data_IF_082008849483
#
_entry.id   IF_082008849483
#
_cell.length_a   1.000
_cell.length_b   1.000
_cell.length_c   1.000
_cell.angle_alpha   90.00
_cell.angle_beta   90.00
_cell.angle_gamma   90.00
#
_symmetry.space_group_name_H-M   'P 1'
#
loop_
_entity.id
_entity.type
_entity.pdbx_description
1 polymer ?
#
# COMPACT_ATOMS: atom_id res chain seq x y z
N UNK A 1 29.96 6.01 -2.02
CA UNK A 1 28.51 6.18 -2.87
C UNK A 1 27.36 6.40 -1.64
N UNK A 2 26.94 8.21 -2.24
CA UNK A 2 25.99 8.40 -0.74
C UNK A 2 24.42 7.90 -1.25
N UNK A 3 23.82 7.27 0.05
CA UNK A 3 22.87 6.60 0.27
C UNK A 3 21.44 7.60 -0.34
N UNK A 4 22.23 8.66 -1.26
CA UNK A 4 21.06 9.58 -1.90
C UNK A 4 20.43 9.43 -3.00
N UNK A 5 20.91 8.44 -3.89
CA UNK A 5 20.46 8.23 -5.30
C UNK A 5 20.32 6.83 -5.73
N UNK A 6 18.74 6.54 -5.09
CA UNK A 6 18.18 5.58 -5.44
C UNK A 6 17.56 6.63 -6.59
N UNK A 7 16.86 5.87 -7.10
CA UNK A 7 15.94 6.89 -8.61
C UNK A 7 14.53 7.08 -7.76
N UNK A 8 14.04 7.52 -7.54
CA UNK A 8 12.58 8.36 -6.86
C UNK A 8 12.16 7.59 -8.12
N UNK A 9 11.01 6.66 -8.73
CA UNK A 9 10.58 6.55 -9.75
C UNK A 9 9.66 7.62 -9.89
N UNK A 10 9.58 8.64 -10.46
CA UNK A 10 9.22 9.78 -10.43
C UNK A 10 7.75 9.40 -10.94
N UNK A 11 6.90 8.80 -10.41
CA UNK A 11 5.30 8.82 -10.48
C UNK A 11 4.79 9.33 -9.40
N UNK A 12 3.77 10.37 -9.58
CA UNK A 12 2.86 10.71 -8.60
C UNK A 12 2.17 9.80 -7.63
N UNK A 13 2.13 9.54 -6.31
CA UNK A 13 1.60 8.31 -5.92
C UNK A 13 0.01 9.14 -5.80
N UNK A 14 -0.58 10.13 -6.15
CA UNK A 14 -1.68 10.49 -6.10
C UNK A 14 -2.17 10.12 -7.94
N UNK A 15 -1.42 10.15 -8.40
CA UNK A 15 -1.88 9.25 -9.68
C UNK A 15 -2.22 7.83 -9.83
N UNK A 16 -1.83 7.05 -8.64
CA UNK A 16 -1.81 5.42 -8.65
C UNK A 16 -2.68 5.21 -7.26
N UNK A 17 -3.37 5.96 -6.77
CA UNK A 17 -3.98 5.94 -5.53
C UNK A 17 -5.09 6.41 -5.46
N UNK A 18 -6.51 6.73 -5.22
CA UNK A 18 -7.49 8.07 -5.00
C UNK A 18 -7.33 8.36 -3.19
N UNK A 19 -7.05 7.99 -2.71
CA UNK A 19 -6.22 8.50 -0.88
C UNK A 19 -5.36 9.86 -1.55
N UNK A 20 -5.95 10.52 -0.58
CA UNK A 20 -5.58 11.79 -0.27
C UNK A 20 -4.95 12.34 1.34
N UNK A 21 -4.55 13.10 1.78
CA UNK A 21 -4.07 13.72 2.74
C UNK A 21 -5.27 13.89 3.98
N UNK A 22 -5.48 14.04 5.02
CA UNK A 22 -5.11 12.96 5.87
C UNK A 22 -4.88 11.64 5.74
N UNK A 23 -5.45 10.98 4.93
CA UNK A 23 -6.17 9.54 4.61
C UNK A 23 -4.69 8.74 4.68
N UNK A 24 -4.10 10.02 3.10
CA UNK A 24 -2.91 9.40 2.07
C UNK A 24 -1.66 8.91 3.20
N UNK A 25 -1.26 7.70 3.01
CA UNK A 25 0.01 7.22 4.20
C UNK A 25 0.97 7.76 3.66
N UNK A 26 0.98 6.57 2.55
CA UNK A 26 2.33 6.66 1.47
C UNK A 26 2.78 7.54 0.98
N UNK A 27 4.33 8.35 1.09
CA UNK A 27 4.27 9.31 0.49
C UNK A 27 5.38 9.10 -0.90
N UNK A 28 6.55 8.06 -0.96
CA UNK A 28 7.10 8.36 -2.04
C UNK A 28 7.71 7.13 -2.31
N UNK A 29 7.75 6.84 -3.26
CA UNK A 29 7.82 4.81 -4.24
C UNK A 29 8.92 4.94 -4.60
N UNK A 30 9.60 4.23 -3.96
CA UNK A 30 11.47 4.51 -4.02
C UNK A 30 11.80 2.57 -4.84
N UNK A 31 11.24 1.93 -5.10
CA UNK A 31 11.15 0.48 -6.03
C UNK A 31 9.53 0.43 -6.37
N UNK A 32 9.26 -0.11 -7.87
CA UNK A 32 8.89 -0.79 -8.38
C UNK A 32 8.33 -1.59 -9.55
N UNK A 33 8.27 -2.82 -9.86
CA UNK A 33 8.18 -3.77 -10.71
C UNK A 33 7.29 -4.50 -10.66
N UNK A 34 6.98 -5.15 -12.15
CA UNK A 34 5.67 -5.57 -11.93
C UNK A 34 5.36 -6.88 -10.53
N UNK A 35 5.61 -7.18 -9.97
CA UNK A 35 5.35 -8.07 -9.00
C UNK A 35 5.52 -7.73 -7.42
N UNK A 36 6.13 -6.66 -7.12
CA UNK A 36 6.72 -5.88 -6.20
C UNK A 36 6.82 -4.49 -6.14
N UNK A 37 6.65 -3.74 -4.92
CA UNK A 37 6.73 -2.30 -4.48
C UNK A 37 7.28 -2.14 -3.09
N UNK A 38 8.16 -0.79 -3.21
CA UNK A 38 8.84 -0.62 -2.08
C UNK A 38 8.54 1.09 -1.69
N UNK A 39 7.62 1.33 -0.64
CA UNK A 39 7.20 2.58 -0.40
C UNK A 39 7.95 3.32 0.77
N UNK A 40 8.69 4.88 0.62
CA UNK A 40 8.69 5.48 2.18
C UNK A 40 7.46 6.17 2.23
N UNK A 41 7.80 5.95 4.15
CA UNK A 41 6.67 7.44 4.67
C UNK A 41 7.46 7.80 5.93
N UNK A 42 6.92 9.06 6.17
CA UNK A 42 7.35 9.48 7.51
C UNK A 42 6.13 9.77 8.62
N UNK A 43 5.89 9.39 9.74
CA UNK A 43 4.91 8.92 10.52
C UNK A 43 4.46 10.58 11.14
N UNK A 44 3.32 10.62 10.67
CA UNK A 44 2.89 11.90 10.56
C UNK A 44 2.22 12.51 11.84
N UNK A 45 1.95 13.44 12.67
CA UNK A 45 0.70 13.50 13.80
C UNK A 45 -0.82 13.95 13.36
N UNK A 46 -0.57 14.52 11.76
CA UNK A 46 -2.15 14.05 11.04
C UNK A 46 -2.35 12.57 10.58
N UNK A 47 -2.15 11.35 10.71
CA UNK A 47 -2.28 10.04 10.74
C UNK A 47 -3.33 10.13 11.32
N UNK A 48 -4.16 9.36 11.08
CA UNK A 48 -5.33 8.40 11.86
C UNK A 48 -4.63 7.54 13.13
N UNK A 49 -5.48 8.02 14.11
CA UNK A 49 -5.15 7.58 15.74
C UNK A 49 -3.89 8.07 16.44
N UNK A 50 -3.37 9.34 15.48
CA UNK A 50 -2.09 10.19 16.26
C UNK A 50 -2.59 10.89 17.31
N UNK A 51 -2.23 10.90 18.29
CA UNK A 51 -1.97 11.28 20.19
C UNK A 51 -0.86 11.30 20.65
N UNK A 52 -0.75 12.65 20.73
CA UNK A 52 0.26 13.03 21.94
C UNK A 52 1.68 12.20 21.41
N UNK A 53 2.30 12.51 20.16
CA UNK A 53 3.21 12.25 19.62
C UNK A 53 3.39 10.98 19.22
N UNK A 54 2.42 10.06 19.04
CA UNK A 54 2.17 8.55 19.12
C UNK A 54 1.12 8.13 17.93
N UNK A 55 1.03 7.23 17.54
CA UNK A 55 0.23 6.46 16.07
C UNK A 55 0.09 5.19 16.51
N UNK A 56 -1.09 4.19 16.69
CA UNK A 56 -1.17 3.24 16.58
C UNK A 56 -0.91 2.28 15.34
N UNK A 57 -0.11 1.23 15.94
CA UNK A 57 0.56 0.34 14.60
C UNK A 57 -1.04 -0.11 13.58
N UNK A 58 -1.81 -0.12 14.24
CA UNK A 58 -3.17 -0.80 13.69
C UNK A 58 -2.99 -0.07 12.42
N UNK A 59 -2.89 1.64 11.54
CA UNK A 59 -2.68 2.21 11.18
C UNK A 59 -2.00 1.67 10.16
N UNK A 60 -0.85 0.70 10.02
CA UNK A 60 0.06 -0.11 9.08
C UNK A 60 -0.43 -0.71 8.39
N UNK A 61 -1.80 -1.38 8.69
CA UNK A 61 -2.21 -2.33 7.98
C UNK A 61 -2.83 -1.23 6.37
N UNK A 62 -3.24 -0.13 6.86
CA UNK A 62 -4.00 0.45 5.39
C UNK A 62 -2.34 1.02 4.95
N UNK A 63 -1.41 1.56 5.65
CA UNK A 63 -0.29 1.93 4.78
C UNK A 63 0.59 0.46 3.68
N UNK A 64 -0.04 -1.08 4.08
CA UNK A 64 0.18 -1.97 3.25
C UNK A 64 -0.35 -2.12 2.19
N UNK A 65 -2.15 -1.58 2.58
CA UNK A 65 -3.08 -1.51 1.69
C UNK A 65 -2.68 -0.56 0.66
N UNK A 66 -2.57 0.55 1.14
CA UNK A 66 -1.91 1.75 -0.42
C UNK A 66 -0.96 1.31 -0.76
N UNK A 67 0.12 0.84 -0.30
CA UNK A 67 1.26 0.30 -0.87
C UNK A 67 0.86 -0.62 -2.12
N UNK A 68 -0.09 -1.37 -2.11
CA UNK A 68 -0.43 -2.45 -2.55
C UNK A 68 -1.13 -2.14 -3.73
N UNK A 69 -2.38 -0.77 -3.30
CA UNK A 69 -3.06 -0.04 -4.51
C UNK A 69 -1.87 0.37 -5.27
N UNK A 70 -0.60 1.22 -4.73
CA UNK A 70 -0.18 1.84 -5.83
C UNK A 70 0.30 1.03 -6.82
N UNK A 71 0.60 -0.29 -6.33
CA UNK A 71 1.58 -1.32 -7.56
C UNK A 71 0.94 -1.63 -8.01
N UNK A 72 -0.75 -1.84 -7.87
CA UNK A 72 -1.64 -2.14 -9.09
C UNK A 72 -2.10 -1.26 -9.94
N UNK A 73 -2.40 -0.31 -9.72
CA UNK A 73 -2.43 1.01 -10.34
C UNK A 73 -1.25 1.52 -10.71
N UNK A 74 -0.75 1.48 -10.63
CA UNK A 74 0.72 1.40 -11.82
C UNK A 74 1.16 0.25 -12.98
N UNK A 75 0.46 -1.16 -12.24
CA UNK A 75 0.34 -2.25 -13.51
C UNK A 75 -0.66 -2.06 -14.65
N UNK A 76 -2.08 -1.33 -13.88
CA UNK A 76 -3.14 -1.04 -14.56
C UNK A 76 -2.49 -0.18 -15.91
N UNK A 77 -1.51 1.39 -15.52
CA UNK A 77 -1.19 1.66 -16.36
C UNK A 77 -0.53 1.22 -17.33
N UNK A 78 0.49 0.12 -17.07
CA UNK A 78 1.44 -0.07 -17.80
C UNK A 78 0.35 -1.05 -19.10
N UNK A 79 0.25 -2.18 -18.22
CA UNK A 79 -0.68 -3.16 -18.92
C UNK A 79 -2.09 -3.02 -20.04
N UNK A 80 -2.38 -1.20 -19.74
CA UNK A 80 -3.62 -1.00 -20.44
C UNK A 80 -4.50 -1.81 -20.44
N UNK A 81 -5.01 -2.27 -19.55
CA UNK A 81 -5.66 -3.06 -18.72
C UNK A 81 -6.70 -1.97 -18.04
N UNK A 82 -8.07 -1.32 -18.38
CA UNK A 82 -8.21 -0.22 -18.20
C UNK A 82 -9.75 -0.96 -17.41
N UNK A 83 -8.97 -0.66 -15.68
CA UNK A 83 -9.58 -1.38 -14.59
C UNK A 83 -9.79 -0.79 -13.53
N UNK A 84 -11.57 -0.93 -13.09
CA UNK A 84 -11.40 0.09 -11.64
C UNK A 84 -10.71 -0.35 -10.50
N UNK A 85 -10.28 0.76 -9.96
CA UNK A 85 -9.10 -0.11 -9.09
C UNK A 85 -9.48 -0.98 -8.11
N UNK A 86 -8.24 -2.21 -7.79
CA UNK A 86 -8.84 -3.24 -6.43
C UNK A 86 -9.25 -2.67 -5.33
N UNK A 87 -10.59 -2.96 -4.87
CA UNK A 87 -11.10 -3.21 -3.34
C UNK A 87 -10.34 -3.95 -2.59
N UNK A 88 -10.07 -3.74 -1.36
CA UNK A 88 -9.60 -4.42 -0.25
C UNK A 88 -10.87 -5.15 0.26
N UNK A 89 -10.44 -6.39 -0.03
CA UNK A 89 -11.67 -7.65 0.61
C UNK A 89 -11.55 -7.42 1.68
N UNK A 90 -10.02 -7.60 2.45
CA UNK A 90 -9.85 -8.53 3.71
C UNK A 90 -8.67 -8.57 4.41
N UNK A 91 -7.85 -8.48 5.03
CA UNK A 91 -6.92 -8.75 6.21
C UNK A 91 -6.65 -10.41 6.29
N UNK A 92 -5.62 -11.15 5.51
CA UNK A 92 -5.72 -12.37 5.88
C UNK A 92 -5.16 -12.53 6.97
N UNK A 93 -4.35 -12.28 7.34
CA UNK A 93 -3.22 -12.06 8.81
C UNK A 93 -2.49 -10.49 8.77
N UNK A 94 -2.47 -10.48 10.07
CA UNK A 94 -1.70 -9.31 10.52
C UNK A 94 -1.36 -9.40 11.48
N UNK A 95 0.28 -9.44 11.65
CA UNK A 95 0.99 -9.59 12.84
C UNK A 95 1.74 -8.43 13.61
N UNK A 96 1.58 -7.04 14.34
CA UNK A 96 1.91 -6.33 14.94
C UNK A 96 2.92 -6.13 16.04
N UNK A 97 4.03 -6.17 16.03
CA UNK A 97 5.01 -6.36 16.58
C UNK A 97 4.98 -5.27 17.54
N UNK A 98 4.97 -4.05 17.95
CA UNK A 98 4.65 -3.09 18.92
C UNK A 98 3.22 -2.46 18.74
N UNK A 99 2.58 -2.20 20.14
CA UNK A 99 1.16 -1.29 20.03
C UNK A 99 1.28 0.08 19.56
N UNK A 100 2.39 0.77 19.47
CA UNK A 100 2.09 2.16 18.92
C UNK A 100 3.67 2.39 18.44
N UNK A 101 3.97 3.81 17.55
CA UNK A 101 4.60 4.03 16.91
C UNK A 101 5.03 5.59 16.97
N UNK A 102 6.54 6.19 17.23
CA UNK A 102 6.47 7.85 17.84
C UNK A 102 6.35 8.30 16.03
N UNK A 103 5.49 9.40 16.11
CA UNK A 103 5.58 10.50 14.83
C UNK A 103 6.80 10.72 14.52
N UNK A 104 6.85 11.18 13.27
CA UNK A 104 8.48 11.14 13.08
C UNK A 104 9.82 9.99 12.40
N UNK A 105 9.12 8.97 12.95
CA UNK A 105 9.36 7.48 12.27
C UNK A 105 9.77 7.62 10.98
N UNK A 106 10.70 6.59 10.46
CA UNK A 106 10.74 6.77 9.40
C UNK A 106 10.79 5.55 8.86
N UNK A 107 9.91 4.91 7.99
CA UNK A 107 9.11 3.79 7.29
C UNK A 107 9.53 3.72 5.78
N UNK A 108 9.83 2.29 5.85
CA UNK A 108 9.99 1.47 4.64
C UNK A 108 8.62 0.26 4.31
N UNK A 109 8.03 0.35 3.73
CA UNK A 109 6.74 -0.42 3.24
C UNK A 109 7.14 -1.40 2.09
N UNK A 110 6.90 -2.78 2.10
CA UNK A 110 7.17 -3.53 1.08
C UNK A 110 5.88 -4.26 0.86
N UNK A 111 5.14 -4.54 -0.45
CA UNK A 111 4.53 -5.38 -1.10
C UNK A 111 4.68 -5.95 -2.00
N UNK A 112 4.46 -7.41 -2.05
CA UNK A 112 4.47 -7.93 -3.07
C UNK A 112 3.40 -8.85 -3.46
N UNK A 113 2.88 -9.39 -4.96
CA UNK A 113 1.93 -10.05 -5.64
C UNK A 113 2.48 -11.66 -4.76
N UNK A 114 1.39 -12.17 -4.01
CA UNK A 114 1.66 -13.65 -3.87
C UNK A 114 0.93 -14.71 -4.52
N UNK A 115 -0.59 -14.13 -4.67
CA UNK A 115 -1.22 -15.14 -5.70
C UNK A 115 -1.77 -14.12 -6.39
N UNK A 116 -2.26 -14.60 -7.55
CA UNK A 116 -3.00 -14.30 -8.77
C UNK A 116 -4.02 -15.08 -9.47
N UNK A 117 -5.43 -14.31 -9.24
CA UNK A 117 -6.43 -14.89 -10.12
C UNK A 117 -7.23 -13.73 -10.88
N UNK A 118 -8.06 -14.16 -11.90
CA UNK A 118 -8.59 -13.23 -12.75
C UNK A 118 -9.48 -11.99 -12.30
N UNK A 119 -9.95 -11.68 -11.00
CA UNK A 119 -10.39 -10.99 -10.03
C UNK A 119 -9.95 -11.24 -8.96
N UNK A 120 -8.47 -11.52 -8.25
CA UNK A 120 -8.62 -11.99 -7.20
C UNK A 120 -7.13 -11.46 -6.95
N UNK A 121 -6.55 -10.56 -6.17
CA UNK A 121 -5.17 -10.72 -6.30
C UNK A 121 -4.37 -11.10 -4.26
N UNK A 122 -3.94 -11.16 -3.79
CA UNK A 122 -3.39 -11.56 -2.65
C UNK A 122 -1.62 -10.85 -2.58
N UNK A 123 -1.54 -10.27 -1.29
CA UNK A 123 -0.17 -9.02 -1.01
C UNK A 123 0.37 -10.13 0.01
N UNK A 124 1.65 -10.25 -0.07
CA UNK A 124 2.29 -10.05 1.76
C UNK A 124 3.18 -8.87 1.15
N UNK A 125 3.21 -8.26 2.88
CA UNK A 125 3.72 -6.96 3.36
C UNK A 125 4.08 -6.74 4.56
N UNK A 126 5.18 -5.89 4.68
CA UNK A 126 6.39 -5.51 5.40
C UNK A 126 6.45 -4.34 5.36
N UNK A 127 6.23 -3.90 7.20
CA UNK A 127 6.66 -2.84 7.13
C UNK A 127 8.06 -2.59 8.51
N UNK A 128 9.26 -1.76 8.42
CA UNK A 128 9.97 -1.74 9.12
C UNK A 128 10.72 -0.55 9.16
N UNK A 129 11.71 0.17 9.70
CA UNK A 129 12.22 1.19 10.22
C UNK A 129 13.58 1.57 9.48
N UNK A 130 14.17 2.68 9.62
CA UNK A 130 15.45 2.53 9.29
C UNK A 130 16.18 2.09 9.62
N UNK A 131 16.63 1.08 10.94
CA UNK A 131 17.16 0.50 11.41
C UNK A 131 16.73 -1.29 10.97
N UNK A 132 15.86 -1.36 10.32
CA UNK A 132 15.39 -2.85 9.90
C UNK A 132 14.59 -3.41 11.36
N UNK A 133 14.01 -2.57 11.84
CA UNK A 133 13.41 -3.20 13.09
C UNK A 133 11.76 -3.53 12.04
N UNK A 134 11.08 -4.32 12.51
CA UNK A 134 9.42 -4.81 12.13
C UNK A 134 9.07 -4.19 12.46
N UNK A 135 7.76 -3.56 12.21
CA UNK A 135 6.53 -2.81 12.81
C UNK A 135 5.70 -3.77 12.38
N UNK A 136 5.31 -4.33 11.23
CA UNK A 136 4.36 -5.60 10.78
C UNK A 136 4.80 -6.37 9.97
N UNK A 137 3.94 -7.19 9.98
CA UNK A 137 4.16 -8.43 8.77
C UNK A 137 2.61 -8.98 8.09
N UNK A 138 2.48 -9.04 7.51
CA UNK A 138 1.05 -9.45 6.89
C UNK A 138 0.61 -10.13 5.47
N UNK A 139 -0.85 -10.52 5.61
CA UNK A 139 -1.25 -10.75 4.33
C UNK A 139 -2.41 -10.13 3.66
N UNK A 140 -2.45 -9.32 2.41
CA UNK A 140 -4.11 -8.25 2.45
C UNK A 140 -4.12 -9.15 0.84
N UNK A 141 -6.09 -8.88 1.18
CA UNK A 141 -6.67 -9.72 -0.18
C UNK A 141 -7.31 -8.26 -0.97
N UNK A 142 -7.06 -8.47 -2.37
CA UNK A 142 -7.94 -7.64 -2.81
C UNK A 142 -8.65 -8.16 -4.04
N UNK A 143 -10.41 -7.69 -4.16
CA UNK A 143 -11.17 -8.26 -5.18
C UNK A 143 -11.05 -7.44 -6.13
N UNK A 144 -10.83 -7.31 -7.42
CA UNK A 144 -11.45 -6.65 -8.72
C UNK A 144 -12.99 -7.12 -9.05
N UNK A 145 -13.95 -6.25 -8.66
CA UNK A 145 -14.98 -6.70 -9.07
C UNK A 145 -15.05 -6.52 -10.39
N UNK A 146 -16.12 -7.42 -11.20
CA UNK A 146 -16.63 -7.47 -12.72
C UNK A 146 -17.39 -6.33 -13.13
N UNK A 147 -16.84 -5.85 -14.08
CA UNK A 147 -17.77 -5.05 -14.40
C UNK A 147 -19.39 -5.36 -14.24
N UNK A 148 -19.82 -3.94 -13.81
CA UNK A 148 -21.52 -4.55 -13.56
C UNK A 148 -22.55 -4.61 -14.75
N UNK A 149 -22.84 -6.29 -14.79
CA UNK A 149 -24.00 -6.33 -15.91
C UNK A 149 -25.13 -5.45 -16.21
N UNK A 150 -24.62 -4.83 -17.37
CA UNK A 150 -25.50 -3.76 -17.87
C UNK A 150 -27.10 -4.68 -17.37
N UNK A 151 -28.38 -3.90 -16.80
CA UNK A 151 -29.20 -4.19 -16.62
C UNK A 151 -30.24 -4.63 -17.84
N UNK A 152 -29.45 -4.23 -19.10
CA UNK A 152 -30.82 -4.30 -20.71
C UNK A 152 -29.86 -5.71 -20.97
N UNK A 153 -28.84 -6.68 -20.60
CA UNK A 153 -28.64 -7.84 -21.34
C UNK A 153 -29.19 -8.77 -21.00
N UNK A 154 -30.36 -8.76 -20.32
CA UNK A 154 -31.30 -10.16 -20.13
C UNK A 154 -32.12 -10.50 -21.19
N UNK A 155 -32.05 -12.00 -21.61
CA UNK A 155 -32.09 -12.91 -22.76
C UNK A 155 -33.70 -13.00 -22.82
#
# INVERSE_FOLDING_TARGET
MNSSDLPSVCTDIEELIPHRAPMRLVQTITRIDDESIETASVVQDTWPTARAGWVRTLVLIELVAQTAAALQGWRERHEREGGAGGLLVGVREAKLHEAALPVGAQLRCFAHISHRAPNYLAFEGRVEDSEGTQWLTGSIQAFRPEAPIDPGDSP
#
